data_IF_837584624036
#
_entry.id   IF_837584624036
#
_cell.length_a   1.000
_cell.length_b   1.000
_cell.length_c   1.000
_cell.angle_alpha   90.00
_cell.angle_beta   90.00
_cell.angle_gamma   90.00
#
_symmetry.space_group_name_H-M   'P 1'
#
loop_
_entity.id
_entity.type
_entity.pdbx_description
1 polymer ?
#
# COMPACT_ATOMS: atom_id res chain seq x y z
N UNK A 1 21.55 -4.33 -12.89
CA UNK A 1 22.46 -4.64 -11.65
C UNK A 1 22.59 -2.89 -10.73
N UNK A 2 23.18 -1.92 -11.70
CA UNK A 2 23.80 -0.66 -11.34
C UNK A 2 22.10 0.33 -11.11
N UNK A 3 21.49 0.04 -11.26
CA UNK A 3 20.17 0.86 -11.54
C UNK A 3 19.09 -0.06 -9.99
N UNK A 4 19.33 -1.02 -9.35
CA UNK A 4 18.86 -1.58 -8.40
C UNK A 4 19.59 -1.23 -7.05
N UNK A 5 21.15 -1.23 -7.24
CA UNK A 5 21.95 -0.08 -6.59
C UNK A 5 21.30 0.90 -5.69
N UNK A 6 20.97 1.56 -6.90
CA UNK A 6 20.74 3.33 -7.11
C UNK A 6 19.13 2.92 -5.62
N UNK A 7 18.23 1.87 -6.14
CA UNK A 7 17.25 1.84 -5.55
C UNK A 7 17.70 1.79 -4.10
N UNK A 8 18.41 0.75 -3.70
CA UNK A 8 18.50 0.43 -2.27
C UNK A 8 19.12 1.96 -1.65
N UNK A 9 19.72 2.36 -2.60
CA UNK A 9 20.50 3.71 -1.82
C UNK A 9 19.64 5.09 -1.43
N UNK A 10 18.13 4.65 -2.51
CA UNK A 10 17.22 5.58 -2.47
C UNK A 10 15.86 5.16 -1.02
N UNK A 11 16.16 4.16 -0.95
CA UNK A 11 14.90 3.44 0.09
C UNK A 11 16.05 4.24 1.44
N UNK A 12 17.44 3.91 1.58
CA UNK A 12 18.28 4.22 2.46
C UNK A 12 17.95 5.53 2.95
N UNK A 13 18.26 6.62 2.38
CA UNK A 13 18.57 7.61 2.00
C UNK A 13 17.00 8.41 2.83
N UNK A 14 15.83 7.85 2.20
CA UNK A 14 14.15 7.66 2.96
C UNK A 14 14.20 7.39 4.04
N UNK A 15 15.29 6.80 4.61
CA UNK A 15 14.96 6.01 6.14
C UNK A 15 16.10 6.91 7.32
N UNK A 16 16.86 7.89 6.72
CA UNK A 16 17.70 8.40 7.64
C UNK A 16 16.81 9.78 8.13
N UNK A 17 16.36 9.73 9.40
CA UNK A 17 15.37 10.73 9.96
C UNK A 17 16.48 11.96 10.72
N UNK A 18 15.38 12.75 10.51
CA UNK A 18 15.61 14.39 10.99
C UNK A 18 16.17 14.22 12.38
N UNK A 19 17.35 14.79 12.21
CA UNK A 19 17.82 15.23 13.19
C UNK A 19 17.04 15.65 14.44
N UNK A 20 16.74 14.96 15.61
CA UNK A 20 15.79 15.37 16.01
C UNK A 20 17.17 15.90 17.75
N UNK A 21 16.73 17.14 18.25
CA UNK A 21 17.57 18.02 19.18
C UNK A 21 17.87 16.90 20.43
N UNK A 22 18.83 16.53 20.72
CA UNK A 22 18.81 16.26 21.65
C UNK A 22 18.94 16.58 23.46
N UNK A 23 17.81 16.44 23.80
CA UNK A 23 17.60 17.15 25.31
C UNK A 23 18.00 16.14 26.28
N UNK A 24 18.35 16.55 27.50
CA UNK A 24 19.24 15.21 28.76
C UNK A 24 18.64 15.11 29.38
N UNK A 25 17.37 14.86 29.39
CA UNK A 25 16.41 14.00 30.12
C UNK A 25 16.04 12.46 29.28
N UNK A 26 16.47 11.34 30.81
CA UNK A 26 16.81 9.89 31.15
C UNK A 26 15.55 9.71 29.78
N UNK A 27 15.33 9.42 28.94
CA UNK A 27 13.98 8.99 28.17
C UNK A 27 14.43 7.63 28.05
N UNK A 28 12.89 6.93 28.37
CA UNK A 28 12.73 5.62 28.54
C UNK A 28 13.15 5.45 26.84
N UNK A 29 13.50 4.44 26.31
CA UNK A 29 14.03 4.32 25.01
C UNK A 29 13.07 3.64 24.28
N UNK A 30 11.63 4.64 24.05
CA UNK A 30 10.29 3.91 23.21
C UNK A 30 10.86 3.02 21.91
N UNK A 31 10.68 1.99 22.24
CA UNK A 31 10.82 1.19 21.13
C UNK A 31 9.97 1.56 19.77
N UNK A 32 10.45 2.06 18.86
CA UNK A 32 10.40 2.47 17.47
C UNK A 32 8.84 1.32 17.25
N UNK A 33 7.82 1.50 17.49
CA UNK A 33 6.98 0.38 17.02
C UNK A 33 6.30 0.44 15.37
N UNK A 34 7.46 1.00 14.83
CA UNK A 34 7.48 1.04 13.01
C UNK A 34 8.30 -0.20 12.63
N UNK A 35 9.48 -0.40 13.44
CA UNK A 35 10.58 -1.09 12.51
C UNK A 35 10.06 -2.46 12.85
N UNK A 36 8.56 -3.00 13.63
CA UNK A 36 8.43 -4.62 13.66
C UNK A 36 7.51 -4.74 11.97
N UNK A 37 6.88 -3.95 11.79
CA UNK A 37 5.63 -3.56 10.51
C UNK A 37 6.71 -3.05 9.28
N UNK A 38 8.01 -3.31 9.27
CA UNK A 38 8.83 -2.75 8.06
C UNK A 38 9.42 -4.18 7.79
N UNK A 39 9.74 -5.26 8.64
CA UNK A 39 10.38 -6.53 8.38
C UNK A 39 9.68 -7.20 7.58
N UNK A 40 8.66 -7.60 7.65
CA UNK A 40 8.07 -8.55 6.24
C UNK A 40 8.07 -7.97 4.69
N UNK A 41 7.65 -6.63 4.77
CA UNK A 41 7.39 -5.77 3.68
C UNK A 41 9.26 -5.93 2.84
N UNK A 42 9.82 -5.57 3.84
CA UNK A 42 11.40 -5.47 3.23
C UNK A 42 11.77 -6.62 3.02
N UNK A 43 11.60 -7.68 3.53
CA UNK A 43 11.94 -9.19 3.49
C UNK A 43 11.11 -9.52 2.10
N UNK A 44 10.09 -9.04 1.68
CA UNK A 44 9.90 -9.40 0.29
C UNK A 44 10.12 -8.19 -0.66
N UNK A 45 11.36 -7.67 -0.24
CA UNK A 45 11.50 -6.27 -1.37
C UNK A 45 13.09 -6.79 -1.88
N UNK A 46 13.95 -7.58 -0.67
CA UNK A 46 14.78 -7.89 -0.72
C UNK A 46 15.08 -9.23 -1.63
N UNK A 47 13.95 -10.28 -1.03
CA UNK A 47 13.89 -11.59 -1.55
C UNK A 47 13.41 -11.33 -3.53
N UNK A 48 12.67 -10.33 -3.83
CA UNK A 48 12.62 -10.14 -5.00
C UNK A 48 13.86 -9.56 -6.03
N UNK A 49 14.78 -8.53 -5.21
CA UNK A 49 16.05 -8.09 -5.92
C UNK A 49 16.93 -9.27 -5.38
N UNK A 50 16.83 -10.32 -4.90
CA UNK A 50 17.37 -11.34 -4.99
C UNK A 50 17.04 -12.29 -5.88
N UNK A 51 15.78 -12.46 -6.36
CA UNK A 51 15.09 -13.20 -7.22
C UNK A 51 15.36 -12.97 -8.29
N UNK A 52 15.38 -11.94 -8.98
CA UNK A 52 15.03 -11.10 -10.47
C UNK A 52 15.78 -11.60 -11.54
N UNK A 53 15.55 -11.80 -11.85
CA UNK A 53 16.23 -12.63 -13.68
C UNK A 53 17.30 -13.63 -12.82
N UNK A 54 16.84 -14.27 -11.79
CA UNK A 54 17.94 -15.06 -11.35
C UNK A 54 16.97 -16.99 -12.32
N UNK A 55 18.10 -17.46 -12.28
CA UNK A 55 17.64 -19.23 -13.02
C UNK A 55 16.31 -19.42 -12.19
N UNK A 56 16.54 -20.19 -11.28
CA UNK A 56 15.51 -20.04 -9.87
C UNK A 56 14.08 -19.40 -10.72
N UNK A 57 14.04 -17.91 -10.52
CA UNK A 57 13.05 -17.60 -11.19
C UNK A 57 12.11 -17.67 -12.67
N UNK A 58 13.09 -18.12 -13.48
CA UNK A 58 12.73 -18.54 -14.81
C UNK A 58 12.23 -20.27 -14.36
N UNK A 59 13.19 -20.98 -13.95
CA UNK A 59 12.86 -22.38 -13.69
C UNK A 59 11.18 -22.66 -13.28
N UNK A 60 11.10 -21.79 -12.12
CA UNK A 60 9.69 -21.55 -11.31
C UNK A 60 8.75 -20.75 -12.38
N UNK A 61 8.72 -20.02 -13.09
CA UNK A 61 7.95 -19.65 -14.35
C UNK A 61 7.70 -20.99 -15.16
N UNK A 62 8.58 -21.53 -15.50
CA UNK A 62 8.15 -22.51 -16.60
C UNK A 62 7.59 -24.03 -16.18
N UNK A 63 8.26 -24.39 -14.47
CA UNK A 63 7.48 -25.16 -14.01
C UNK A 63 5.35 -24.61 -14.10
N UNK A 64 5.20 -23.60 -13.32
CA UNK A 64 3.03 -22.74 -13.58
C UNK A 64 3.21 -23.34 -14.88
N UNK A 65 4.09 -23.07 -16.09
CA UNK A 65 3.65 -23.35 -16.94
C UNK A 65 3.46 -24.31 -17.71
N UNK A 66 3.93 -25.30 -16.95
CA UNK A 66 3.61 -27.04 -17.29
C UNK A 66 2.68 -27.10 -16.66
N UNK A 67 2.28 -26.81 -15.39
CA UNK A 67 1.42 -26.95 -15.13
C UNK A 67 -0.35 -26.28 -15.51
N UNK A 68 -0.27 -25.04 -15.57
CA UNK A 68 -1.62 -24.44 -15.88
C UNK A 68 -1.79 -24.00 -17.74
N UNK A 69 -0.60 -24.74 -18.28
CA UNK A 69 -1.12 -25.08 -19.48
C UNK A 69 -0.03 -23.60 -20.81
N UNK A 70 0.03 -23.96 -21.30
CA UNK A 70 0.65 -22.48 -22.34
C UNK A 70 -0.23 -21.35 -23.10
N UNK A 71 -1.98 -21.75 -22.97
CA UNK A 71 -3.03 -21.27 -23.03
C UNK A 71 -3.93 -20.41 -21.93
N UNK A 72 -3.13 -20.79 -20.82
CA UNK A 72 -3.91 -20.52 -19.87
C UNK A 72 -3.85 -18.68 -19.67
N UNK A 73 -5.59 -18.10 -19.66
CA UNK A 73 -5.42 -17.04 -19.40
C UNK A 73 -6.72 -16.79 -18.35
N UNK A 74 -6.78 -16.09 -17.29
CA UNK A 74 -7.84 -16.07 -16.50
C UNK A 74 -7.86 -14.02 -16.24
N UNK A 75 -8.39 -13.45 -16.38
CA UNK A 75 -9.09 -12.09 -16.57
C UNK A 75 -9.66 -11.98 -14.89
N UNK A 76 -9.75 -12.60 -13.80
CA UNK A 76 -10.04 -12.72 -12.81
C UNK A 76 -9.10 -11.88 -11.99
N UNK A 77 -8.07 -11.37 -12.14
CA UNK A 77 -7.19 -10.75 -11.72
C UNK A 77 -7.11 -9.63 -11.28
N UNK A 78 -7.78 -8.58 -12.66
CA UNK A 78 -8.19 -7.68 -12.83
C UNK A 78 -9.51 -7.25 -11.42
N UNK A 79 -10.05 -7.77 -11.44
CA UNK A 79 -11.27 -7.90 -10.38
C UNK A 79 -10.91 -8.35 -9.16
N UNK A 80 -10.23 -9.07 -8.69
CA UNK A 80 -9.73 -9.40 -7.05
C UNK A 80 -9.23 -9.00 -6.58
N UNK A 81 -8.16 -7.85 -7.19
CA UNK A 81 -7.31 -6.89 -6.50
C UNK A 81 -7.91 -5.89 -6.00
N UNK A 82 -9.08 -6.00 -6.28
CA UNK A 82 -9.78 -4.45 -5.46
C UNK A 82 -10.98 -5.18 -4.59
N UNK A 83 -11.23 -6.99 -4.22
CA UNK A 83 -11.69 -7.60 -3.20
C UNK A 83 -11.70 -6.93 -1.85
N UNK A 84 -10.52 -6.61 -1.30
CA UNK A 84 -9.68 -6.22 0.11
C UNK A 84 -10.56 -4.79 0.16
N UNK A 85 -10.51 -4.28 -0.68
CA UNK A 85 -10.87 -2.39 -0.60
C UNK A 85 -12.65 -3.14 -0.48
N UNK A 86 -13.29 -3.29 -1.25
CA UNK A 86 -14.55 -3.79 -1.12
C UNK A 86 -14.74 -4.37 0.08
N UNK A 87 -14.12 -5.19 0.78
CA UNK A 87 -14.33 -6.10 2.23
C UNK A 87 -14.18 -4.93 3.23
N UNK A 88 -13.01 -3.61 3.01
CA UNK A 88 -13.36 -2.61 4.08
C UNK A 88 -15.31 -2.15 3.94
N UNK A 89 -15.66 -1.74 3.05
CA UNK A 89 -16.94 -1.18 3.04
C UNK A 89 -17.91 -2.08 3.54
N UNK A 90 -17.92 -3.02 2.73
CA UNK A 90 -18.40 -4.15 3.31
C UNK A 90 -18.88 -4.41 4.87
N UNK A 91 -17.60 -4.93 5.40
CA UNK A 91 -17.61 -4.64 6.93
C UNK A 91 -18.54 -3.52 7.54
N UNK A 92 -17.82 -2.27 7.58
CA UNK A 92 -18.85 -1.31 7.75
C UNK A 92 -20.19 -1.36 7.54
N UNK A 93 -20.93 -1.77 6.62
CA UNK A 93 -22.40 -2.30 6.38
C UNK A 93 -22.54 -3.26 6.97
N UNK A 94 -22.14 -4.39 6.99
CA UNK A 94 -22.69 -5.21 7.86
C UNK A 94 -22.71 -5.41 9.56
N UNK A 95 -22.17 -3.82 9.93
CA UNK A 95 -21.84 -3.39 11.33
C UNK A 95 -20.72 -4.04 11.88
N UNK A 96 -19.99 -4.13 11.84
CA UNK A 96 -18.47 -5.09 12.15
C UNK A 96 -17.99 -3.26 11.81
N UNK A 97 -17.43 -3.34 13.89
CA UNK A 97 -16.64 -2.23 14.27
C UNK A 97 -15.15 -2.10 13.74
N UNK A 98 -15.09 -1.08 12.78
CA UNK A 98 -13.52 -0.75 11.93
C UNK A 98 -13.54 0.40 12.72
N UNK A 99 -11.90 0.34 13.13
CA UNK A 99 -11.34 1.35 13.87
C UNK A 99 -11.42 2.54 13.60
N UNK A 100 -11.74 3.03 11.98
CA UNK A 100 -11.53 4.49 11.96
C UNK A 100 -12.88 4.18 11.18
N UNK A 101 -13.75 5.88 10.90
CA UNK A 101 -14.78 5.98 10.20
C UNK A 101 -14.68 5.83 9.19
N UNK A 102 -15.19 5.50 8.15
CA UNK A 102 -15.28 5.50 7.09
C UNK A 102 -15.20 6.40 5.79
N UNK A 103 -15.00 7.81 6.16
CA UNK A 103 -13.89 8.91 5.47
C UNK A 103 -12.86 8.93 5.87
N UNK A 104 -12.33 8.39 7.12
CA UNK A 104 -10.88 8.35 7.14
C UNK A 104 -10.04 6.86 6.57
N UNK A 105 -11.17 6.06 6.35
CA UNK A 105 -10.84 4.52 5.56
C UNK A 105 -10.41 5.15 4.13
N UNK A 106 -11.61 5.49 3.80
CA UNK A 106 -11.51 6.47 2.42
C UNK A 106 -10.22 6.98 1.57
N UNK A 107 -9.96 7.87 2.66
CA UNK A 107 -8.77 8.75 2.93
C UNK A 107 -7.76 8.03 3.00
N UNK A 108 -7.90 7.17 3.82
CA UNK A 108 -6.28 6.08 4.10
C UNK A 108 -5.89 5.14 2.76
N UNK A 109 -6.94 5.08 2.16
CA UNK A 109 -6.99 4.59 0.49
C UNK A 109 -6.80 5.09 -0.32
N UNK A 110 -7.42 6.40 -0.49
CA UNK A 110 -6.63 7.39 -1.63
C UNK A 110 -5.02 7.66 -1.59
N UNK A 111 -4.75 7.86 -0.03
CA UNK A 111 -3.21 8.53 -0.26
C UNK A 111 -2.71 6.96 -0.23
N UNK A 112 -3.02 5.98 0.45
CA UNK A 112 -1.80 5.13 0.19
C UNK A 112 -1.80 4.73 -1.33
N UNK A 113 -3.06 4.23 -2.11
CA UNK A 113 -3.50 4.19 -3.71
C UNK A 113 -2.44 5.45 -4.54
N UNK A 114 -2.34 6.92 -4.07
CA UNK A 114 -1.17 7.56 -4.65
C UNK A 114 -0.34 7.09 -4.22
N UNK A 115 0.66 7.10 -3.21
CA UNK A 115 1.64 6.74 -3.14
C UNK A 115 2.39 5.34 -3.66
N UNK A 116 1.37 4.18 -3.24
CA UNK A 116 1.67 3.05 -4.33
C UNK A 116 1.57 3.01 -5.58
N UNK A 117 1.50 4.15 -6.35
CA UNK A 117 1.13 4.59 -7.82
C UNK A 117 2.57 5.13 -8.01
N UNK A 118 2.41 6.34 -7.42
CA UNK A 118 4.43 6.93 -7.71
C UNK A 118 5.66 5.99 -7.20
N UNK A 119 5.52 5.07 -6.32
CA UNK A 119 6.37 4.35 -6.73
C UNK A 119 6.59 3.55 -7.43
N UNK A 120 5.41 2.60 -7.80
CA UNK A 120 4.83 1.81 -9.12
C UNK A 120 5.33 2.02 -10.11
N UNK A 121 5.25 3.56 -10.54
CA UNK A 121 5.40 3.39 -12.27
C UNK A 121 6.41 4.11 -12.26
N UNK A 122 7.09 5.07 -11.68
CA UNK A 122 9.04 4.95 -11.80
C UNK A 122 9.73 3.79 -12.23
N UNK A 123 9.25 2.78 -11.25
CA UNK A 123 9.96 1.73 -11.40
C UNK A 123 9.76 0.19 -12.49
N UNK A 124 8.78 0.62 -12.88
CA UNK A 124 8.01 -0.18 -14.28
C UNK A 124 8.85 0.58 -15.83
N UNK A 125 9.07 1.69 -15.78
CA UNK A 125 9.50 2.61 -16.67
C UNK A 125 10.84 2.45 -16.89
N UNK A 126 11.80 2.60 -15.55
CA UNK A 126 13.08 3.00 -15.09
C UNK A 126 13.48 1.53 -15.49
N UNK A 127 13.14 0.51 -14.89
CA UNK A 127 13.70 -1.30 -14.43
C UNK A 127 13.94 -2.15 -16.00
N UNK A 128 12.83 -1.66 -16.87
CA UNK A 128 12.26 -1.89 -18.04
C UNK A 128 12.33 -3.79 -18.33
N UNK A 129 11.91 -4.30 -16.95
CA UNK A 129 11.89 -5.57 -16.88
C UNK A 129 10.77 -6.07 -17.94
N UNK A 130 11.50 -7.33 -19.08
CA UNK A 130 10.73 -8.23 -20.01
C UNK A 130 9.60 -8.48 -19.21
N UNK A 131 8.17 -8.92 -19.61
CA UNK A 131 7.36 -9.73 -19.07
C UNK A 131 7.65 -11.43 -19.44
N UNK A 132 7.24 -12.20 -18.34
CA UNK A 132 7.09 -13.60 -19.00
C UNK A 132 6.83 -14.12 -20.97
N UNK A 133 6.00 -13.57 -20.79
CA UNK A 133 4.91 -13.44 -22.18
C UNK A 133 5.88 -12.95 -23.56
N UNK A 134 7.19 -12.07 -22.97
CA UNK A 134 7.68 -11.09 -24.12
C UNK A 134 6.72 -9.83 -24.17
N UNK A 135 5.35 -9.68 -24.20
CA UNK A 135 4.60 -8.33 -24.62
C UNK A 135 5.47 -7.32 -23.93
N UNK A 136 6.09 -7.08 -22.90
CA UNK A 136 6.55 -5.83 -22.99
C UNK A 136 7.64 -5.63 -21.73
N UNK A 137 8.31 -4.62 -22.23
CA UNK A 137 9.42 -4.25 -20.61
C UNK A 137 8.79 -3.84 -19.23
N UNK A 138 7.25 -3.72 -19.06
CA UNK A 138 7.07 -3.28 -17.89
C UNK A 138 6.53 -4.43 -16.83
N UNK A 139 7.20 -4.89 -16.22
CA UNK A 139 6.91 -6.57 -15.55
C UNK A 139 7.20 -6.33 -14.09
N UNK A 140 8.45 -5.40 -14.01
CA UNK A 140 8.79 -5.53 -12.10
C UNK A 140 8.24 -3.84 -12.15
N UNK A 141 8.03 -3.53 -10.74
CA UNK A 141 7.08 -4.43 -10.06
C UNK A 141 5.99 -4.72 -10.52
N UNK A 142 4.70 -5.86 -9.86
CA UNK A 142 3.79 -6.29 -9.77
C UNK A 142 2.28 -5.29 -9.77
N UNK A 143 2.16 -3.75 -10.60
CA UNK A 143 0.91 -3.29 -9.68
C UNK A 143 -0.26 -3.76 -9.22
N UNK A 144 -0.57 -4.69 -9.81
CA UNK A 144 -2.04 -5.41 -9.40
C UNK A 144 -1.62 -6.06 -7.87
N UNK A 145 -0.79 -6.64 -7.71
CA UNK A 145 -0.13 -7.34 -6.81
C UNK A 145 0.14 -5.90 -5.56
N UNK A 146 0.67 -5.21 -6.21
CA UNK A 146 0.90 -3.69 -4.97
C UNK A 146 -0.18 -2.57 -4.34
N UNK A 147 -1.59 -3.17 -5.47
CA UNK A 147 -2.48 -2.23 -5.10
C UNK A 147 -3.40 -3.33 -3.88
N UNK A 148 -3.32 -4.64 -4.35
CA UNK A 148 -4.31 -5.47 -3.80
C UNK A 148 -3.97 -6.13 -2.56
N UNK A 149 -1.94 -5.97 -2.35
CA UNK A 149 -1.78 -6.02 -0.84
C UNK A 149 -1.93 -4.39 0.25
N UNK A 150 -1.75 -3.40 -0.72
CA UNK A 150 -1.91 -1.92 -0.07
C UNK A 150 -3.42 -2.30 0.86
N UNK A 151 -4.52 -2.66 -0.35
CA UNK A 151 -5.64 -2.93 -0.13
C UNK A 151 -5.99 -4.07 1.71
N UNK A 152 -5.39 -5.20 1.05
CA UNK A 152 -5.87 -6.30 2.48
C UNK A 152 -4.78 -5.26 3.80
N UNK A 153 -3.72 -4.94 3.22
CA UNK A 153 -2.97 -3.88 4.84
C UNK A 153 -3.95 -3.24 5.36
N UNK A 154 -4.53 -2.37 4.41
CA UNK A 154 -5.49 -1.69 4.97
C UNK A 154 -6.71 -2.30 5.85
N UNK A 155 -7.47 -3.33 4.95
CA UNK A 155 -8.55 -4.31 6.08
C UNK A 155 -8.19 -4.66 7.25
N UNK A 156 -6.67 -5.63 7.31
CA UNK A 156 -5.46 -5.63 8.85
C UNK A 156 -6.24 -4.46 9.49
N UNK A 157 -5.67 -3.27 9.24
CA UNK A 157 -5.50 -2.53 10.06
C UNK A 157 -6.83 -1.65 10.81
N UNK A 158 -8.21 -1.79 9.70
CA UNK A 158 -9.14 -1.34 10.15
C UNK A 158 -9.84 -2.46 10.76
N UNK A 159 -9.50 -3.66 10.79
CA UNK A 159 -10.42 -4.61 11.01
C UNK A 159 -10.07 -5.68 12.43
N UNK A 160 -8.26 -5.68 12.38
CA UNK A 160 -7.76 -6.99 13.53
C UNK A 160 -8.33 -6.34 14.79
N UNK A 161 -8.83 -6.11 15.57
CA UNK A 161 -8.67 -5.49 16.76
C UNK A 161 -10.29 -6.06 17.03
N UNK A 162 -11.52 -6.36 15.90
CA UNK A 162 -13.04 -6.11 16.07
C UNK A 162 -13.41 -7.80 15.36
N UNK A 163 -12.25 -8.23 14.31
CA UNK A 163 -13.01 -9.32 13.26
C UNK A 163 -11.02 -9.83 12.57
N UNK A 164 -11.13 -10.30 13.73
CA UNK A 164 -9.16 -11.05 12.75
C UNK A 164 -9.45 -11.67 11.47
N UNK A 165 -10.85 -12.66 11.72
CA UNK A 165 -10.81 -13.63 10.09
C UNK A 165 -10.98 -12.36 9.08
N UNK A 166 -11.71 -10.96 9.07
CA UNK A 166 -11.98 -10.26 7.95
C UNK A 166 -10.64 -9.47 7.71
N UNK A 167 -9.85 -9.39 8.87
CA UNK A 167 -8.56 -8.38 8.52
C UNK A 167 -7.82 -9.53 8.02
N UNK A 168 -7.72 -10.72 8.10
CA UNK A 168 -6.84 -11.53 7.47
C UNK A 168 -7.30 -12.17 5.84
N UNK A 169 -8.91 -12.21 5.58
CA UNK A 169 -9.07 -12.46 4.28
C UNK A 169 -8.52 -11.62 3.05
N UNK A 170 -8.25 -10.75 3.08
CA UNK A 170 -8.01 -9.70 1.89
C UNK A 170 -6.15 -9.84 1.54
N UNK A 171 -5.98 -10.79 2.96
CA UNK A 171 -4.23 -10.75 2.09
C UNK A 171 -5.03 -12.58 1.33
N UNK A 172 -5.20 -13.54 1.62
CA UNK A 172 -5.87 -14.55 0.74
C UNK A 172 -6.53 -13.99 -0.83
N UNK A 173 -7.22 -12.79 -0.98
CA UNK A 173 -7.11 -12.21 -2.19
C UNK A 173 -6.07 -11.72 -2.82
N UNK A 174 -5.16 -11.41 -2.38
CA UNK A 174 -4.24 -10.16 -2.53
C UNK A 174 -3.18 -11.46 -2.78
N UNK A 175 -2.95 -12.44 -2.25
CA UNK A 175 -2.17 -13.40 -2.60
C UNK A 175 -2.66 -14.49 -3.96
N UNK A 176 -4.26 -14.35 -3.92
CA UNK A 176 -4.62 -15.17 -5.49
C UNK A 176 -4.60 -14.23 -6.76
N UNK A 177 -4.69 -12.90 -6.50
CA UNK A 177 -4.22 -12.11 -7.29
C UNK A 177 -2.73 -12.24 -7.61
N UNK A 178 -1.68 -11.86 -6.88
CA UNK A 178 -0.18 -11.94 -7.34
C UNK A 178 -0.23 -13.52 -7.95
N UNK A 179 -0.72 -14.72 -7.58
CA UNK A 179 -0.74 -15.87 -8.02
C UNK A 179 -1.49 -15.80 -9.72
N UNK A 180 -2.30 -15.31 -9.79
CA UNK A 180 -3.07 -15.37 -11.25
C UNK A 180 -1.90 -14.87 -12.16
N UNK A 181 -1.50 -13.36 -11.75
CA UNK A 181 -0.45 -12.84 -12.26
C UNK A 181 0.41 -13.68 -12.66
N UNK A 182 1.48 -14.63 -11.89
CA UNK A 182 2.38 -15.76 -12.38
C UNK A 182 1.56 -16.33 -13.72
N UNK A 183 0.27 -17.58 -13.11
CA UNK A 183 -0.04 -17.84 -13.83
C UNK A 183 -0.68 -17.68 -15.17
N UNK A 184 -1.31 -16.58 -15.80
CA UNK A 184 -1.34 -15.46 -16.42
C UNK A 184 -0.01 -15.51 -17.44
N UNK A 185 1.32 -15.68 -16.92
CA UNK A 185 2.55 -15.20 -17.59
C UNK A 185 2.73 -14.14 -17.83
N UNK A 186 1.84 -13.34 -17.04
CA UNK A 186 2.07 -11.79 -16.75
C UNK A 186 3.30 -10.99 -15.67
N UNK A 187 3.57 -11.61 -15.26
CA UNK A 187 4.54 -11.08 -13.76
C UNK A 187 5.33 -12.48 -13.96
N UNK A 188 6.54 -12.27 -13.31
CA UNK A 188 7.48 -13.20 -12.38
C UNK A 188 7.19 -13.10 -11.15
N UNK A 189 7.70 -13.94 -10.75
CA UNK A 189 7.81 -14.71 -8.96
C UNK A 189 8.15 -13.05 -8.12
N UNK A 190 9.47 -12.78 -8.52
CA UNK A 190 9.90 -11.27 -7.74
C UNK A 190 9.03 -9.76 -8.36
N UNK A 191 8.60 -10.16 -9.52
CA UNK A 191 7.61 -8.54 -9.74
C UNK A 191 6.45 -8.59 -8.42
N UNK A 192 6.11 -10.10 -8.37
CA UNK A 192 5.24 -10.00 -7.53
C UNK A 192 5.38 -9.90 -6.00
N UNK A 193 6.41 -10.84 -5.70
CA UNK A 193 6.90 -10.13 -4.05
C UNK A 193 7.34 -8.44 -4.29
N UNK A 194 7.89 -7.87 -5.03
CA UNK A 194 8.50 -6.78 -4.67
C UNK A 194 7.08 -5.59 -4.85
N UNK A 195 5.68 -6.33 -5.83
CA UNK A 195 4.29 -5.58 -5.43
C UNK A 195 3.73 -5.74 -3.98
N UNK A 196 3.86 -7.00 -3.51
CA UNK A 196 3.46 -7.41 -2.42
C UNK A 196 4.07 -6.30 -1.31
N UNK A 197 5.55 -6.29 -0.74
CA UNK A 197 6.33 -5.60 -0.27
C UNK A 197 5.96 -4.07 -0.09
N UNK A 198 5.99 -3.28 -1.43
CA UNK A 198 5.48 -1.94 -1.80
C UNK A 198 3.97 -1.50 -1.01
N UNK A 199 3.09 -2.27 -1.47
CA UNK A 199 2.09 -2.14 -0.87
C UNK A 199 1.59 -2.44 0.50
N UNK A 200 2.69 -3.42 1.23
CA UNK A 200 2.34 -3.28 2.75
C UNK A 200 2.89 -2.70 3.27
N UNK A 201 4.50 -1.96 2.83
CA UNK A 201 5.06 -0.81 3.07
C UNK A 201 4.32 0.55 3.37
N UNK A 202 4.03 0.75 2.14
CA UNK A 202 3.03 2.09 1.80
C UNK A 202 1.91 2.12 2.64
N UNK A 203 1.30 1.12 2.85
CA UNK A 203 0.16 1.38 3.47
C UNK A 203 0.20 1.32 5.56
N UNK A 204 1.57 0.33 5.57
CA UNK A 204 1.64 0.25 6.87
C UNK A 204 2.34 2.04 7.32
N UNK A 205 3.09 2.66 6.31
CA UNK A 205 3.48 3.98 6.60
C UNK A 205 1.91 4.99 6.72
N UNK A 206 1.31 5.07 6.21
CA UNK A 206 -0.19 5.83 6.22
C UNK A 206 -0.48 5.61 7.58
N UNK A 207 -0.77 4.35 7.93
CA UNK A 207 -1.24 4.10 9.67
C UNK A 207 -0.38 4.30 10.81
N UNK A 208 0.73 4.58 10.47
CA UNK A 208 1.92 4.99 11.38
C UNK A 208 2.17 6.45 11.43
N UNK A 209 2.26 6.97 10.17
CA UNK A 209 2.71 8.46 9.94
C UNK A 209 1.67 9.48 10.30
N UNK A 210 2.12 10.06 11.63
CA UNK A 210 1.10 10.91 12.75
C UNK A 210 0.41 11.76 11.74
N UNK A 211 1.13 13.02 11.11
CA UNK A 211 0.68 13.94 9.72
C UNK A 211 -0.33 13.00 8.96
N UNK A 212 -0.16 12.18 8.44
CA UNK A 212 -1.20 11.51 6.84
C UNK A 212 -2.52 10.83 8.25
N UNK A 213 -2.15 10.06 9.02
CA UNK A 213 -3.30 9.82 9.84
C UNK A 213 -3.89 10.49 10.17
N UNK A 214 -3.35 11.63 10.92
CA UNK A 214 -4.55 12.93 11.62
C UNK A 214 -5.03 14.00 10.88
N UNK A 215 -4.45 13.82 9.39
CA UNK A 215 -4.99 15.23 8.51
C UNK A 215 -6.25 14.79 8.37
N UNK A 216 -7.51 15.24 8.78
CA UNK A 216 -8.89 15.33 7.86
C UNK A 216 -9.38 16.10 7.77
N UNK A 217 -9.57 17.38 6.28
CA UNK A 217 -10.02 18.24 5.81
C UNK A 217 -11.87 18.71 6.49
N UNK A 218 -12.26 17.80 6.84
CA UNK A 218 -13.70 17.62 7.04
C UNK A 218 -13.98 17.71 8.56
N UNK A 219 -12.66 16.90 9.53
CA UNK A 219 -13.00 17.24 10.31
C UNK A 219 -13.02 18.93 11.12
N UNK A 220 -14.06 19.42 11.41
CA UNK A 220 -14.47 20.89 11.48
C UNK A 220 -13.43 21.20 12.76
N UNK A 221 -12.53 22.17 12.23
CA UNK A 221 -11.74 22.42 13.36
C UNK A 221 -13.14 23.32 13.80
N UNK A 222 -13.43 22.81 15.54
CA UNK A 222 -13.89 23.79 16.10
C UNK A 222 -13.69 24.97 16.75
N UNK A 223 -12.37 25.55 16.04
CA UNK A 223 -11.36 26.71 16.33
C UNK A 223 -12.07 27.31 15.03
N UNK A 224 -12.80 27.18 13.92
CA UNK A 224 -12.85 28.07 13.13
C UNK A 224 -14.33 28.22 12.56
N UNK A 225 -15.24 28.72 13.10
CA UNK A 225 -16.42 28.81 12.68
C UNK A 225 -17.10 30.11 11.50
N UNK A 226 -17.57 29.73 10.31
CA UNK A 226 -17.80 30.94 9.19
C UNK A 226 -19.24 30.73 9.34
N UNK A 227 -20.18 31.91 9.53
CA UNK A 227 -21.49 32.19 9.35
C UNK A 227 -21.98 33.70 8.67
N UNK A 228 -22.64 33.43 7.43
CA UNK A 228 -23.09 34.95 7.46
C UNK A 228 -24.00 35.61 8.35
N UNK A 229 -23.83 36.86 8.00
CA UNK A 229 -24.72 37.76 8.96
C UNK A 229 -25.51 39.00 7.79
N UNK A 230 -27.00 38.63 7.68
CA UNK A 230 -27.45 39.08 6.91
C UNK A 230 -28.32 40.50 7.60
N UNK A 231 -27.83 41.87 7.06
CA UNK A 231 -28.67 43.31 7.80
C UNK A 231 -28.94 44.31 6.55
N UNK A 232 -30.54 43.64 6.52
CA UNK A 232 -30.96 44.54 5.38
C UNK A 232 -30.66 44.15 3.90
N UNK A 233 -30.00 45.28 3.22
CA UNK A 233 -29.38 44.63 1.98
C UNK A 233 -27.84 44.66 2.10
N UNK A 234 -27.33 44.12 3.20
CA UNK A 234 -25.83 43.79 3.39
C UNK A 234 -25.56 42.46 4.06
N UNK A 235 -25.08 41.86 3.29
CA UNK A 235 -24.47 40.49 3.33
C UNK A 235 -22.69 40.31 4.14
N UNK A 236 -22.42 40.01 5.65
CA UNK A 236 -21.31 40.06 5.69
C UNK A 236 -20.87 38.59 6.23
N UNK A 237 -19.61 38.38 5.69
CA UNK A 237 -19.39 36.96 6.01
C UNK A 237 -18.56 37.41 7.45
N UNK A 238 -18.60 36.73 8.03
CA UNK A 238 -17.57 36.39 9.34
C UNK A 238 -16.87 35.41 9.82
N UNK A 239 -15.61 35.15 9.92
CA UNK A 239 -14.95 34.34 10.36
C UNK A 239 -13.98 34.19 11.83
N UNK A 240 -14.53 33.57 12.93
CA UNK A 240 -14.13 33.29 13.94
C UNK A 240 -13.01 32.23 14.56
N UNK A 241 -12.56 32.39 15.41
CA UNK A 241 -10.93 31.85 15.44
C UNK A 241 -10.90 31.48 16.72
N UNK A 242 -11.42 30.50 17.64
CA UNK A 242 -11.16 30.37 18.95
C UNK A 242 -10.30 30.01 19.54
N UNK A 243 -9.06 30.24 20.67
CA UNK A 243 -7.68 29.69 21.12
C UNK A 243 -8.29 28.92 22.00
#
# INVERSE_FOLDING_TARGET
MRKIIGLILLVIICFQNSNAQIDTLVTKIERNKFLPKTIIPATFILTAVVLTNSQSEKNLQKEVRNKVGNDYHNGMDDYIQYAPYAEIYLGDLVGIKAKNHWFDQTKNIAITGILTTLIVLPLKKGIGKERPDGSNFHSFPSGHTATSFAGATILYQEFKDSSPVLAYSGFAFATSTGSLRIMNNKHWVSDVLAGAGIGILVANMVYYFEPLKNWNPVKKNTNISFYPIINGQEVTFVASYKF
#
